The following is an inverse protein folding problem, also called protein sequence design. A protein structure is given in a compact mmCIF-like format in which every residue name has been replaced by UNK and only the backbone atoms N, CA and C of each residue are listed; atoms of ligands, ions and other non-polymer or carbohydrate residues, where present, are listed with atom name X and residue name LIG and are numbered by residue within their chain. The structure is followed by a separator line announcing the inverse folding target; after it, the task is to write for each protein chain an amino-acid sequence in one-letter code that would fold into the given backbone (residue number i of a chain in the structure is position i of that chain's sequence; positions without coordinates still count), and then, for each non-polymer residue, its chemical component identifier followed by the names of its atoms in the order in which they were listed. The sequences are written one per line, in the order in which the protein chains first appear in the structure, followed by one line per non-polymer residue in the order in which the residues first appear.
data_IF_587005147131
#
_entry.id   IF_587005147131
#
_cell.length_a   1.000
_cell.length_b   1.000
_cell.length_c   1.000
_cell.angle_alpha   90.00
_cell.angle_beta   90.00
_cell.angle_gamma   90.00
#
_symmetry.space_group_name_H-M   'P 1'
#
loop_
_entity.id
_entity.type
_entity.pdbx_description
1 polymer ?
#
# COMPACT_ATOMS: atom_id res chain seq x y z
N UNK A 1 17.25 -4.69 15.24
CA UNK A 1 17.09 -3.83 14.05
C UNK A 1 15.78 -2.95 13.50
N UNK A 2 15.39 -1.83 13.92
CA UNK A 2 14.43 -0.82 13.25
C UNK A 2 14.31 -0.72 12.07
N UNK A 3 13.22 -0.69 11.58
CA UNK A 3 12.92 -0.73 10.13
C UNK A 3 12.19 0.50 9.76
N UNK A 4 12.38 1.13 8.91
CA UNK A 4 10.78 2.48 8.72
C UNK A 4 10.74 2.38 7.52
N UNK A 5 9.53 2.14 6.97
CA UNK A 5 9.03 2.45 5.49
C UNK A 5 7.99 3.66 5.38
N UNK A 6 8.05 4.39 4.57
CA UNK A 6 7.19 5.52 4.27
C UNK A 6 6.58 5.36 3.03
N UNK A 7 5.34 5.85 2.63
CA UNK A 7 4.27 5.46 1.71
C UNK A 7 3.41 6.80 1.63
N UNK A 8 3.68 7.65 0.51
CA UNK A 8 2.76 8.87 0.37
C UNK A 8 1.35 8.73 -0.61
N UNK A 9 1.40 8.12 -1.49
CA UNK A 9 0.26 7.38 -1.96
C UNK A 9 -0.10 6.06 -2.42
N UNK A 10 -0.99 5.80 -2.30
CA UNK A 10 -1.39 4.58 -3.25
C UNK A 10 -2.83 4.38 -3.30
N UNK A 11 -2.89 4.67 -4.95
CA UNK A 11 -3.76 4.71 -5.14
C UNK A 11 -4.26 3.07 -6.58
N UNK A 12 -5.62 2.95 -6.42
CA UNK A 12 -6.37 1.69 -7.37
C UNK A 12 -6.71 2.74 -8.36
N UNK A 13 -6.79 2.95 -9.65
CA UNK A 13 -7.47 3.75 -10.51
C UNK A 13 -7.99 2.95 -11.69
N UNK A 14 -8.78 3.69 -12.58
CA UNK A 14 -9.19 3.21 -13.17
C UNK A 14 -8.75 3.54 -15.07
N UNK A 15 -7.47 2.30 -15.54
CA UNK A 15 -7.12 3.12 -16.60
C UNK A 15 -7.97 3.56 -17.51
N UNK A 16 -7.84 4.21 -18.41
CA UNK A 16 -8.39 4.34 -19.89
C UNK A 16 -7.08 5.05 -20.32
N UNK A 17 -6.67 4.61 -21.79
CA UNK A 17 -5.04 5.23 -22.02
C UNK A 17 -4.86 6.50 -21.48
N UNK A 18 -3.95 6.79 -21.57
CA UNK A 18 -2.90 8.03 -21.70
C UNK A 18 -3.65 9.40 -20.28
N UNK A 19 -3.40 9.09 -19.23
CA UNK A 19 -3.02 10.71 -18.21
C UNK A 19 -1.74 10.71 -16.97
N UNK A 20 -0.83 12.25 -17.98
CA UNK A 20 0.39 12.30 -16.86
C UNK A 20 -0.39 13.25 -15.89
N UNK A 21 0.66 12.79 -14.87
CA UNK A 21 1.19 13.30 -13.05
C UNK A 21 -0.72 12.88 -12.57
N UNK A 22 -0.04 12.78 -10.74
CA UNK A 22 -0.39 12.08 -9.36
C UNK A 22 -1.55 13.39 -9.10
N UNK A 23 -2.10 13.61 -9.74
CA UNK A 23 -3.82 14.45 -8.96
C UNK A 23 -4.37 12.88 -8.98
N UNK A 24 -4.91 12.55 -7.79
CA UNK A 24 -5.67 11.42 -6.89
C UNK A 24 -7.08 11.59 -7.86
N UNK A 25 -7.37 11.11 -8.75
CA UNK A 25 -8.42 10.31 -9.30
C UNK A 25 -9.24 9.17 -7.89
N UNK A 26 -9.82 9.54 -7.44
CA UNK A 26 -9.95 9.00 -6.38
C UNK A 26 -11.30 7.34 -7.26
N UNK A 27 -10.31 6.44 -7.14
CA UNK A 27 -10.51 5.38 -7.54
C UNK A 27 -10.83 4.55 -6.71
N UNK A 28 -11.03 2.99 -6.50
CA UNK A 28 -11.67 2.45 -5.69
C UNK A 28 -11.58 2.10 -4.06
N UNK A 29 -9.73 2.74 -4.37
CA UNK A 29 -8.85 2.63 -2.38
C UNK A 29 -9.36 3.93 -2.12
N UNK A 30 -9.91 3.75 -0.65
CA UNK A 30 -10.35 4.80 0.35
C UNK A 30 -8.74 5.69 0.44
N UNK A 31 -8.94 6.63 0.80
CA UNK A 31 -7.63 7.58 1.81
C UNK A 31 -6.49 7.07 0.82
N UNK A 32 -6.34 7.10 -0.39
CA UNK A 32 -5.46 6.77 -1.26
C UNK A 32 -4.03 7.66 -0.59
N UNK A 33 -3.91 9.01 -0.50
CA UNK A 33 -3.00 9.57 -0.51
C UNK A 33 -2.89 10.17 1.09
N UNK A 34 -3.44 9.29 1.89
CA UNK A 34 -3.39 9.27 3.45
C UNK A 34 -4.06 11.01 4.06
N UNK A 35 -4.51 11.31 3.32
CA UNK A 35 -5.03 13.24 3.29
C UNK A 35 -6.15 13.16 4.97
N UNK A 36 -6.78 11.52 4.87
CA UNK A 36 -7.88 11.53 5.98
C UNK A 36 -7.37 10.78 7.16
N UNK A 37 -6.42 10.94 7.52
CA UNK A 37 -5.63 10.38 8.57
C UNK A 37 -5.62 8.91 8.18
N UNK A 38 -5.64 7.96 9.53
CA UNK A 38 -5.07 6.55 9.55
C UNK A 38 -6.30 5.57 9.09
N UNK A 39 -7.47 5.89 9.22
CA UNK A 39 -8.90 5.02 8.76
C UNK A 39 -8.90 5.21 7.02
N UNK A 40 -9.34 4.10 6.36
CA UNK A 40 -9.53 2.50 7.05
C UNK A 40 -8.27 2.13 6.47
N UNK A 41 -6.84 2.45 6.16
CA UNK A 41 -5.51 2.15 6.38
C UNK A 41 -5.49 1.23 7.73
N UNK A 42 -4.68 -0.18 7.86
CA UNK A 42 -4.50 -0.32 9.54
C UNK A 42 -3.09 -1.53 9.23
N UNK A 43 -2.46 -1.42 10.29
CA UNK A 43 -1.38 -2.33 10.57
C UNK A 43 -1.60 -3.75 11.10
N UNK A 44 -1.79 -5.05 10.44
CA UNK A 44 -1.57 -6.53 10.86
C UNK A 44 -0.13 -6.82 11.47
N UNK A 45 0.15 -7.10 12.88
CA UNK A 45 0.84 -8.17 13.46
C UNK A 45 0.82 -9.38 13.90
N UNK A 46 1.63 -10.14 13.90
CA UNK A 46 1.10 -11.69 14.04
C UNK A 46 1.96 -12.20 14.71
N UNK A 47 2.11 -13.53 16.19
CA UNK A 47 2.94 -13.52 16.70
C UNK A 47 3.94 -13.01 17.25
N UNK A 48 5.22 -13.18 16.56
CA UNK A 48 6.57 -12.41 17.28
C UNK A 48 6.91 -10.86 16.38
N UNK A 49 6.15 -11.36 15.51
CA UNK A 49 6.29 -9.60 14.43
C UNK A 49 6.06 -8.76 15.07
N UNK A 50 6.57 -7.13 14.95
CA UNK A 50 6.02 -6.14 15.96
C UNK A 50 6.39 -5.07 14.33
N UNK A 51 5.23 -4.09 14.37
CA UNK A 51 5.28 -2.80 13.53
C UNK A 51 4.11 -2.10 14.30
N UNK A 52 4.75 -0.88 14.23
CA UNK A 52 3.80 0.22 14.27
C UNK A 52 3.68 1.45 13.21
N UNK A 53 2.11 1.92 12.88
CA UNK A 53 2.32 3.01 12.02
C UNK A 53 1.78 4.26 12.37
N UNK A 54 1.89 5.49 11.67
CA UNK A 54 1.24 6.98 11.69
C UNK A 54 1.29 7.69 10.53
N UNK A 55 0.47 8.66 10.40
CA UNK A 55 0.13 9.99 9.33
C UNK A 55 1.47 10.74 9.45
N UNK A 56 1.89 11.24 9.06
CA UNK A 56 3.42 11.88 9.40
C UNK A 56 2.93 12.96 8.01
N UNK A 57 3.51 14.31 8.10
CA UNK A 57 3.54 14.99 7.38
C UNK A 57 5.53 14.99 6.86
N UNK A 58 5.58 14.60 5.49
CA UNK A 58 6.99 14.26 4.59
C UNK A 58 6.63 15.41 3.12
N UNK A 59 7.56 16.57 3.05
CA UNK A 59 7.74 17.61 1.97
C UNK A 59 6.28 18.18 1.39
N UNK A 60 5.47 18.18 2.64
CA UNK A 60 4.24 19.03 2.62
C UNK A 60 3.00 17.92 2.51
N UNK A 61 3.61 16.66 2.23
CA UNK A 61 2.35 15.34 1.90
C UNK A 61 2.20 14.56 3.24
N UNK A 62 0.93 14.41 3.49
CA UNK A 62 0.36 13.52 4.42
C UNK A 62 1.25 11.68 3.63
N UNK A 63 1.75 11.06 4.61
CA UNK A 63 2.40 9.99 4.40
C UNK A 63 2.23 8.97 5.19
N UNK A 64 1.98 7.15 5.22
CA UNK A 64 1.97 6.66 6.27
C UNK A 64 3.37 6.27 6.24
N UNK A 65 3.58 6.32 7.70
CA UNK A 65 5.46 5.63 8.19
C UNK A 65 4.91 4.97 8.86
N UNK A 66 5.79 3.57 8.32
CA UNK A 66 5.47 2.24 9.45
C UNK A 66 6.92 1.53 9.71
N UNK A 67 7.11 2.09 11.04
CA UNK A 67 8.24 1.56 11.90
C UNK A 67 8.12 -0.49 11.90
N UNK A 68 8.94 -1.19 11.65
CA UNK A 68 8.78 -2.40 11.31
C UNK A 68 10.22 -2.88 12.87
N UNK A 69 9.79 -3.06 13.77
CA UNK A 69 10.83 -3.98 14.85
C UNK A 69 11.53 -5.08 14.89
N UNK A 70 10.33 -6.08 14.22
CA UNK A 70 10.39 -7.65 14.44
C UNK A 70 9.66 -7.83 13.38
N UNK A 71 10.02 -8.44 11.89
CA UNK A 71 9.26 -9.28 10.89
C UNK A 71 8.68 -10.43 10.88
N UNK A 72 8.94 -11.19 11.41
CA UNK A 72 8.52 -12.26 11.61
C UNK A 72 8.86 -13.54 10.88
N UNK A 73 7.67 -13.94 9.78
CA UNK A 73 7.72 -14.68 8.66
C UNK A 73 6.92 -13.78 7.49
N UNK A 74 7.18 -14.39 6.26
CA UNK A 74 6.05 -13.99 5.34
C UNK A 74 4.48 -13.70 5.53
N UNK A 75 3.90 -12.78 5.98
CA UNK A 75 2.90 -11.94 5.75
C UNK A 75 2.71 -11.79 7.60
N UNK A 76 3.86 -12.10 8.31
CA UNK A 76 3.11 -11.48 9.91
C UNK A 76 3.03 -10.06 10.21
N UNK A 77 3.38 -8.84 8.95
CA UNK A 77 3.58 -7.80 8.82
C UNK A 77 3.05 -7.27 7.88
N UNK A 78 1.93 -6.39 7.84
CA UNK A 78 0.93 -6.17 6.86
C UNK A 78 0.26 -5.08 6.91
N UNK A 79 0.49 -3.96 5.81
CA UNK A 79 -0.24 -2.89 6.15
C UNK A 79 -0.98 -2.80 4.65
N UNK A 80 -2.52 -2.89 5.41
CA UNK A 80 -3.49 -3.46 4.55
C UNK A 80 -5.03 -1.82 4.52
N UNK A 81 -5.27 -1.80 3.45
CA UNK A 81 -6.81 -0.98 3.24
C UNK A 81 -8.38 -1.80 2.53
N UNK A 82 -8.65 -2.16 3.61
CA UNK A 82 -10.05 -2.65 3.40
C UNK A 82 -11.06 -1.73 2.81
N UNK A 83 -11.48 -2.50 1.20
CA UNK A 83 -11.83 -1.55 0.39
C UNK A 83 -13.18 -2.54 0.06
N UNK A 84 -14.34 -1.96 -0.48
CA UNK A 84 -15.56 -3.37 -0.93
C UNK A 84 -15.47 -3.64 -1.95
N UNK A 85 -15.34 -4.98 -2.48
CA UNK A 85 -15.25 -5.68 -4.08
C UNK A 85 -16.25 -5.20 -4.76
N UNK A 86 -17.42 -4.70 -4.15
CA UNK A 86 -18.59 -4.01 -4.98
C UNK A 86 -18.23 -2.49 -5.69
N UNK A 87 -16.57 -2.03 -5.15
CA UNK A 87 -15.88 -0.61 -5.55
C UNK A 87 -15.34 -1.30 -6.93
N UNK A 88 -15.08 -2.60 -7.79
CA UNK A 88 -14.40 -2.96 -8.72
C UNK A 88 -15.79 -3.63 -9.42
N UNK A 89 -15.58 -2.92 -10.70
CA UNK A 89 -16.67 -2.82 -11.50
C UNK A 89 -16.07 -4.10 -12.34
N UNK A 90 -17.10 -5.09 -13.01
CA UNK A 90 -16.87 -6.12 -13.66
C UNK A 90 -16.21 -5.92 -14.66
N UNK A 91 -15.52 -6.94 -15.36
CA UNK A 91 -14.85 -6.13 -16.24
C UNK A 91 -14.17 -5.14 -16.76
N UNK A 92 -13.54 -4.70 -15.65
CA UNK A 92 -13.16 -3.28 -15.54
C UNK A 92 -11.25 -3.83 -15.11
N UNK A 93 -10.18 -2.82 -16.00
CA UNK A 93 -8.78 -3.52 -15.67
C UNK A 93 -8.68 -2.36 -15.10
N UNK A 94 -7.73 -2.30 -13.63
CA UNK A 94 -7.51 -1.04 -12.34
C UNK A 94 -5.60 -1.06 -12.69
N UNK A 95 -5.39 -0.19 -12.32
CA UNK A 95 -3.96 0.14 -12.21
C UNK A 95 -3.61 0.44 -10.74
N UNK A 96 -3.24 -0.06 -10.13
CA UNK A 96 -2.75 0.45 -8.45
C UNK A 96 -1.09 0.67 -8.52
N UNK A 97 -1.44 2.56 -8.49
CA UNK A 97 -0.19 2.75 -8.06
C UNK A 97 0.18 3.26 -7.06
N UNK A 98 1.88 3.42 -6.55
CA UNK A 98 1.83 4.13 -5.31
C UNK A 98 3.13 4.21 -4.90
N UNK A 99 3.71 5.34 -4.52
CA UNK A 99 4.91 6.12 -4.21
C UNK A 99 5.24 5.77 -2.77
N UNK A 100 6.76 5.04 -2.38
CA UNK A 100 7.44 4.47 -1.69
C UNK A 100 8.65 4.92 -1.38
N UNK A 101 9.21 4.49 0.01
CA UNK A 101 11.04 4.49 0.27
C UNK A 101 10.99 4.03 1.57
N UNK A 102 12.25 3.60 1.77
CA UNK A 102 12.68 2.53 3.07
C UNK A 102 13.95 3.27 4.03
N UNK A 103 14.18 2.93 4.70
CA UNK A 103 15.55 3.45 5.76
C UNK A 103 16.21 2.50 4.84
N UNK A 104 16.13 1.52 4.98
CA UNK A 104 17.26 0.61 4.43
C UNK A 104 16.44 -0.19 3.01
N UNK A 105 17.02 -0.29 1.82
CA UNK A 105 16.47 -1.12 0.79
C UNK A 105 16.38 -2.32 1.24
N UNK A 106 15.37 -2.40 0.91
CA UNK A 106 14.43 -3.99 1.13
C UNK A 106 13.40 -4.45 0.30
N UNK A 107 12.86 -5.57 0.24
CA UNK A 107 11.96 -6.46 -0.83
C UNK A 107 10.12 -6.34 0.05
N UNK A 108 9.47 -5.54 -0.40
CA UNK A 108 8.17 -5.96 0.06
C UNK A 108 7.48 -6.36 -1.22
N UNK A 109 6.20 -7.06 -0.06
CA UNK A 109 4.95 -7.97 -1.61
C UNK A 109 3.91 -7.03 -1.60
N UNK A 110 3.21 -6.63 -2.28
CA UNK A 110 2.30 -6.26 -2.80
C UNK A 110 1.14 -6.96 -3.55
N UNK A 111 -0.05 -6.63 -2.90
CA UNK A 111 -1.00 -8.39 -3.19
C UNK A 111 -2.52 -6.89 -2.79
N UNK A 112 -3.63 -7.96 -3.87
CA UNK A 112 -4.91 -7.42 -3.63
C UNK A 112 -5.46 -9.16 -3.32
N UNK A 113 -6.41 -9.52 -2.40
CA UNK A 113 -6.68 -10.51 -1.50
C UNK A 113 -7.92 -10.05 -1.36
N UNK A 114 -8.52 -11.36 -1.28
CA UNK A 114 -9.99 -11.71 -0.42
C UNK A 114 -9.72 -11.24 0.98
N UNK A 115 -10.19 -10.19 2.14
CA UNK A 115 -10.03 -10.25 3.36
C UNK A 115 -10.01 -11.27 4.72
N UNK A 116 -10.67 -12.59 3.74
CA UNK A 116 -10.69 -13.82 4.69
C UNK A 116 -10.59 -14.88 4.26
N UNK A 117 -10.53 -15.89 4.79
CA UNK A 117 -9.82 -17.16 4.44
C UNK A 117 -11.17 -17.83 2.87
N UNK A 118 -10.55 -17.88 1.78
CA UNK A 118 -9.51 -18.91 1.66
C UNK A 118 -8.51 -17.89 1.13
N UNK A 119 -8.45 -16.57 1.25
CA UNK A 119 -7.56 -15.42 1.11
C UNK A 119 -7.50 -15.62 -0.79
N UNK A 120 -8.95 -15.52 -1.38
CA UNK A 120 -8.75 -15.87 -2.85
C UNK A 120 -7.88 -14.28 -3.56
N UNK A 121 -6.79 -14.92 -4.39
CA UNK A 121 -6.21 -13.74 -4.73
C UNK A 121 -7.22 -13.09 -6.12
N UNK A 122 -7.35 -11.55 -5.97
CA UNK A 122 -7.76 -10.42 -6.99
C UNK A 122 -6.87 -10.54 -8.17
N UNK A 123 -5.88 -11.03 -8.43
CA UNK A 123 -5.29 -10.63 -9.74
C UNK A 123 -3.67 -10.28 -9.24
N UNK A 124 -3.31 -9.58 -8.57
CA UNK A 124 -2.55 -8.70 -8.05
C UNK A 124 -1.45 -9.55 -6.86
N UNK A 125 0.17 -9.60 -7.21
CA UNK A 125 0.72 -10.64 -6.38
C UNK A 125 2.34 -10.60 -7.14
N UNK A 126 2.68 -8.84 -6.72
CA UNK A 126 4.19 -8.52 -7.10
C UNK A 126 5.26 -8.53 -6.04
N UNK A 127 6.57 -8.84 -6.34
CA UNK A 127 7.66 -8.57 -4.99
C UNK A 127 8.08 -7.15 -5.32
N UNK A 128 8.40 -6.30 -4.64
CA UNK A 128 9.06 -4.77 -5.04
C UNK A 128 10.18 -4.66 -4.58
N UNK A 129 11.11 -4.80 -5.01
CA UNK A 129 12.04 -3.81 -4.56
C UNK A 129 12.46 -2.11 -4.36
N UNK A 130 12.37 -2.01 -2.55
CA UNK A 130 11.75 -0.48 -2.23
C UNK A 130 13.53 0.12 -2.27
N UNK A 131 13.70 1.18 -2.41
CA UNK A 131 15.28 1.60 -2.08
C UNK A 131 14.73 2.61 -1.24
N UNK A 132 15.96 3.23 -1.16
CA UNK A 132 16.18 4.70 0.16
C UNK A 132 15.91 5.91 -0.32
N UNK A 133 15.46 6.46 -1.73
CA UNK A 133 14.97 6.86 -2.14
C UNK A 133 13.74 7.31 -2.64
N UNK A 134 12.48 8.23 -2.60
CA UNK A 134 11.11 7.89 -3.14
C UNK A 134 11.37 7.10 -4.30
N UNK A 135 10.54 6.62 -4.61
CA UNK A 135 10.30 5.36 -6.16
C UNK A 135 8.71 5.38 -6.18
N UNK A 136 8.12 5.88 -7.62
CA UNK A 136 7.11 5.15 -7.78
C UNK A 136 6.64 3.64 -8.67
N UNK A 137 6.09 3.34 -8.15
CA UNK A 137 5.69 1.47 -8.71
C UNK A 137 3.90 1.88 -9.00
N UNK A 138 3.79 1.06 -10.07
CA UNK A 138 2.59 0.90 -10.77
C UNK A 138 2.18 -0.73 -11.43
N UNK A 139 0.94 -0.83 -11.27
CA UNK A 139 0.72 -2.49 -11.45
C UNK A 139 -1.06 -2.62 -12.36
N UNK A 140 -0.83 -2.90 -13.71
CA UNK A 140 -2.17 -3.43 -14.20
C UNK A 140 -2.63 -4.73 -13.84
#
# INVERSE_FOLDING_TARGET
MSHRLSIATMVAAVALASVPSIAAVEGPLPNGTFAAGQPPWSMHSERDARATWEVETVDGNAVAVIEVTATGKSNHVQFACPFPSAALGEARVYELSFRCRASSARTIRVVLLERGKPWGSAGLGENVRVGTTWQTFSFV
#
